data_IF_500425728169
#
_entry.id   IF_500425728169
#
_cell.length_a   1.000
_cell.length_b   1.000
_cell.length_c   1.000
_cell.angle_alpha   90.00
_cell.angle_beta   90.00
_cell.angle_gamma   90.00
#
_symmetry.space_group_name_H-M   'P 1'
#
loop_
_entity.id
_entity.type
_entity.pdbx_description
1 polymer ?
#
# COMPACT_ATOMS: atom_id res chain seq x y z
N UNK A 1 2.23 2.87 -21.71
CA UNK A 1 1.29 2.50 -20.53
C UNK A 1 -0.35 2.71 -21.13
N UNK A 2 -1.17 1.53 -21.32
CA UNK A 2 -2.68 2.23 -22.07
C UNK A 2 -3.62 2.52 -20.72
N UNK A 3 -4.26 3.56 -20.83
CA UNK A 3 -4.77 3.98 -20.19
C UNK A 3 -5.59 2.85 -19.41
N UNK A 4 -5.04 2.48 -18.38
CA UNK A 4 -5.27 1.39 -17.07
C UNK A 4 -6.05 1.62 -16.25
N UNK A 5 -7.22 0.89 -15.94
CA UNK A 5 -7.68 0.59 -14.58
C UNK A 5 -7.18 -0.02 -14.04
N UNK A 6 -7.29 -0.21 -12.98
CA UNK A 6 -6.72 -1.51 -11.65
C UNK A 6 -6.75 -1.08 -10.29
N UNK A 7 -6.59 -2.38 -9.92
CA UNK A 7 -6.80 -2.41 -8.30
C UNK A 7 -5.14 -2.54 -7.51
N UNK A 8 -5.18 -1.92 -6.39
CA UNK A 8 -4.16 -1.62 -5.31
C UNK A 8 -4.58 -2.88 -4.04
N UNK A 9 -3.79 -3.45 -3.71
CA UNK A 9 -3.50 -4.56 -3.31
C UNK A 9 -2.38 -4.18 -1.61
N UNK A 10 -2.41 -3.98 -0.54
CA UNK A 10 -1.65 -3.72 0.15
C UNK A 10 -1.17 -4.76 1.26
N UNK A 11 -0.34 -5.79 1.63
CA UNK A 11 -0.62 -6.76 2.72
C UNK A 11 1.13 -6.43 3.34
N UNK A 12 1.37 -6.76 4.55
CA UNK A 12 2.46 -6.63 5.28
C UNK A 12 2.96 -8.16 6.09
N UNK A 13 3.93 -8.86 5.78
CA UNK A 13 4.49 -9.86 5.98
C UNK A 13 5.45 -10.36 6.66
N UNK A 14 5.19 -11.36 7.74
CA UNK A 14 6.68 -11.39 8.56
C UNK A 14 7.99 -12.01 7.60
N UNK A 15 9.05 -11.19 8.39
CA UNK A 15 10.02 -11.39 7.37
C UNK A 15 11.51 -11.85 8.61
N UNK A 16 12.50 -12.59 8.27
CA UNK A 16 13.38 -13.09 9.19
C UNK A 16 14.32 -11.46 9.77
N UNK A 17 14.19 -10.66 10.65
CA UNK A 17 15.26 -9.69 10.69
C UNK A 17 16.76 -9.89 10.62
N UNK A 18 16.96 -8.97 9.17
CA UNK A 18 18.72 -9.36 8.91
C UNK A 18 19.24 -7.81 8.67
N UNK A 19 20.37 -7.45 9.07
CA UNK A 19 20.87 -6.13 8.34
C UNK A 19 22.03 -6.51 7.76
N UNK A 20 22.09 -5.91 6.22
CA UNK A 20 23.26 -6.11 5.92
C UNK A 20 23.69 -4.87 5.40
N UNK A 21 24.75 -4.60 4.87
CA UNK A 21 25.66 -3.34 4.20
C UNK A 21 25.70 -3.75 2.70
N UNK A 22 25.03 -2.47 1.61
CA UNK A 22 25.15 -2.54 0.71
C UNK A 22 26.01 -1.72 0.16
N UNK A 23 27.05 -1.69 -0.50
CA UNK A 23 28.14 -1.29 -0.89
C UNK A 23 27.85 -0.56 -2.15
N UNK A 24 27.08 -0.68 -2.92
CA UNK A 24 26.49 -0.03 -4.16
C UNK A 24 25.74 1.22 -3.84
N UNK A 25 25.09 0.80 -2.68
CA UNK A 25 24.46 2.22 -2.55
C UNK A 25 24.97 2.83 -1.31
N UNK A 26 25.90 2.38 -0.15
CA UNK A 26 26.66 2.56 0.80
C UNK A 26 25.93 2.50 1.70
N UNK A 27 24.83 2.01 2.34
CA UNK A 27 23.83 2.03 3.12
C UNK A 27 23.51 0.38 3.59
N UNK A 28 23.06 0.62 4.96
CA UNK A 28 22.83 -0.61 5.43
C UNK A 28 20.68 -1.09 4.82
N UNK A 29 20.66 -2.20 4.39
CA UNK A 29 19.56 -2.74 4.26
C UNK A 29 18.60 -3.82 5.68
N UNK A 30 17.95 -3.68 5.61
CA UNK A 30 16.87 -4.38 6.70
C UNK A 30 16.72 -3.51 8.36
N UNK A 31 16.96 -2.63 8.33
CA UNK A 31 16.43 -1.76 8.96
C UNK A 31 15.21 -1.37 8.44
N UNK A 32 13.76 -0.65 9.73
CA UNK A 32 12.57 -0.37 9.47
C UNK A 32 12.50 0.94 8.55
N UNK A 33 11.61 1.10 7.77
CA UNK A 33 11.68 2.50 6.78
C UNK A 33 11.52 3.44 7.55
N UNK A 34 12.06 4.66 7.88
CA UNK A 34 10.95 6.06 8.51
C UNK A 34 9.99 6.19 7.35
N UNK A 35 8.91 6.32 8.56
CA UNK A 35 7.68 6.54 7.27
C UNK A 35 7.04 8.28 7.86
N UNK A 36 7.02 9.06 6.95
CA UNK A 36 6.90 10.41 6.92
C UNK A 36 5.36 10.56 6.02
N UNK A 37 4.37 11.02 7.13
CA UNK A 37 2.84 11.09 6.18
C UNK A 37 2.40 10.07 5.52
N UNK A 38 2.88 8.46 6.39
CA UNK A 38 2.31 7.40 5.71
C UNK A 38 3.17 6.65 4.48
N UNK A 39 4.01 7.70 4.36
CA UNK A 39 5.25 7.73 2.94
C UNK A 39 6.73 7.16 3.10
N UNK A 40 7.02 5.86 3.02
CA UNK A 40 8.19 5.76 3.06
C UNK A 40 9.42 6.17 2.75
N UNK A 41 10.18 6.54 3.66
CA UNK A 41 11.24 7.72 2.66
C UNK A 41 12.10 6.75 2.04
N UNK A 42 13.03 7.24 0.70
CA UNK A 42 13.90 6.31 -0.10
C UNK A 42 14.99 6.93 0.08
N UNK A 43 16.25 5.98 0.20
CA UNK A 43 17.59 5.77 0.26
C UNK A 43 17.64 6.43 2.09
N UNK A 44 17.06 6.17 2.79
CA UNK A 44 17.50 5.77 4.13
C UNK A 44 18.59 5.40 4.83
N UNK A 45 19.48 5.36 5.76
CA UNK A 45 20.45 4.76 6.31
C UNK A 45 21.72 4.90 5.56
N UNK A 46 22.11 6.12 4.35
CA UNK A 46 23.13 5.95 3.95
C UNK A 46 24.36 6.61 4.83
N UNK A 47 25.41 6.26 4.58
CA UNK A 47 26.78 6.82 5.47
C UNK A 47 27.70 7.32 4.49
N UNK A 48 28.37 8.39 4.90
CA UNK A 48 29.44 9.10 4.43
C UNK A 48 30.42 8.93 4.78
N UNK A 49 30.93 8.44 6.65
CA UNK A 49 31.88 7.97 6.93
C UNK A 49 31.64 7.08 8.14
N UNK A 50 32.98 6.57 8.47
CA UNK A 50 32.35 4.81 9.36
C UNK A 50 31.58 5.86 10.50
N UNK A 51 31.60 6.85 11.00
CA UNK A 51 31.15 6.94 12.36
C UNK A 51 29.24 7.29 11.94
N UNK A 52 28.86 7.33 10.84
CA UNK A 52 27.72 7.42 10.83
C UNK A 52 27.04 5.93 10.26
N UNK A 53 27.86 4.98 10.31
CA UNK A 53 27.99 3.45 10.15
C UNK A 53 27.40 2.74 11.54
N UNK A 54 28.02 3.26 11.95
CA UNK A 54 28.18 3.00 13.82
C UNK A 54 26.70 3.50 14.01
N UNK A 55 26.14 4.82 14.40
CA UNK A 55 25.18 5.43 14.66
C UNK A 55 23.76 4.87 14.42
N UNK A 56 23.94 4.74 12.31
CA UNK A 56 22.86 3.94 11.71
C UNK A 56 22.38 2.61 12.37
N UNK A 57 23.60 1.83 12.74
CA UNK A 57 23.78 0.60 13.16
C UNK A 57 22.87 0.82 14.90
N UNK A 58 23.49 1.02 15.73
CA UNK A 58 23.41 1.19 17.14
C UNK A 58 21.54 2.45 17.42
N UNK A 59 21.25 3.23 16.55
CA UNK A 59 19.97 3.29 16.46
C UNK A 59 18.66 2.92 16.48
N UNK A 60 19.09 2.34 15.29
CA UNK A 60 18.18 1.83 13.92
C UNK A 60 17.61 0.55 14.57
N UNK A 61 16.06 0.84 14.22
CA UNK A 61 15.17 -0.95 15.02
C UNK A 61 15.48 -1.71 13.38
N UNK A 62 15.20 -2.95 13.30
CA UNK A 62 15.24 -4.08 12.36
C UNK A 62 13.90 -3.95 12.02
N UNK A 63 13.65 -3.90 10.95
CA UNK A 63 12.30 -4.68 10.17
C UNK A 63 11.97 -6.29 10.50
N UNK A 64 11.02 -6.49 11.45
CA UNK A 64 10.37 -7.51 11.38
C UNK A 64 9.51 -8.09 10.67
N UNK A 65 8.68 -6.77 9.65
CA UNK A 65 7.60 -7.08 8.28
C UNK A 65 7.96 -6.32 7.43
N UNK A 66 7.59 -6.89 6.37
CA UNK A 66 8.02 -6.46 4.75
C UNK A 66 6.34 -5.91 4.38
N UNK A 67 6.01 -4.54 4.42
CA UNK A 67 4.98 -4.07 3.61
C UNK A 67 4.98 -4.12 2.66
N UNK A 68 4.49 -4.58 1.33
CA UNK A 68 4.53 -5.08 0.23
C UNK A 68 3.24 -4.16 -0.42
N UNK A 69 3.65 -3.51 -1.63
CA UNK A 69 2.02 -2.95 -2.48
C UNK A 69 2.21 -3.23 -3.71
N UNK A 70 1.04 -3.88 -4.49
CA UNK A 70 1.01 -4.70 -5.44
C UNK A 70 0.03 -3.64 -6.16
N UNK A 71 -0.28 -3.94 -7.83
CA UNK A 71 -0.78 -2.90 -8.97
C UNK A 71 -1.35 -3.98 -9.58
N UNK A 72 -2.87 -4.44 -9.39
CA UNK A 72 -3.19 -5.66 -10.69
C UNK A 72 -4.03 -4.64 -12.01
N UNK A 73 -3.71 -4.39 -12.85
CA UNK A 73 -4.64 -3.85 -14.16
C UNK A 73 -5.77 -4.67 -14.69
N UNK A 74 -6.59 -4.35 -14.62
CA UNK A 74 -8.09 -4.57 -15.17
C UNK A 74 -7.44 -4.76 -16.72
N UNK A 75 -7.92 -5.89 -17.46
CA UNK A 75 -7.87 -6.05 -19.09
C UNK A 75 -9.44 -6.03 -19.52
N UNK A 76 -9.66 -5.20 -20.11
CA UNK A 76 -10.92 -5.57 -20.69
C UNK A 76 -11.40 -6.04 -22.10
N UNK A 77 -9.61 -6.90 -22.25
CA UNK A 77 -10.06 -8.24 -23.69
C UNK A 77 -9.68 -9.60 -22.86
N UNK A 78 -11.14 -10.22 -23.36
CA UNK A 78 -11.49 -11.72 -23.20
C UNK A 78 -10.22 -12.61 -22.96
N UNK A 79 -9.59 -11.89 -23.54
CA UNK A 79 -8.11 -13.58 -24.40
C UNK A 79 -7.35 -13.47 -22.60
N UNK A 80 -7.56 -14.85 -21.71
CA UNK A 80 -6.98 -15.03 -20.49
C UNK A 80 -5.18 -15.15 -21.10
N UNK A 81 -4.75 -15.49 -22.16
CA UNK A 81 -3.45 -15.28 -22.71
C UNK A 81 -3.28 -14.06 -22.16
N UNK A 82 -3.72 -12.74 -22.44
CA UNK A 82 -3.49 -11.09 -22.00
C UNK A 82 -3.70 -10.28 -21.13
N UNK A 83 -3.80 -11.44 -20.19
CA UNK A 83 -4.38 -11.14 -18.63
C UNK A 83 -2.90 -10.25 -17.98
N UNK A 84 -2.61 -9.01 -17.77
CA UNK A 84 -2.05 -8.04 -17.47
C UNK A 84 -1.45 -8.39 -15.91
N UNK A 85 -0.06 -8.48 -16.42
CA UNK A 85 0.86 -8.58 -14.82
C UNK A 85 0.55 -8.14 -13.74
N UNK A 86 0.24 -8.74 -12.78
CA UNK A 86 0.60 -7.37 -11.72
C UNK A 86 1.70 -7.15 -11.53
N UNK A 87 1.79 -5.92 -10.82
CA UNK A 87 3.33 -4.64 -10.93
C UNK A 87 3.53 -4.47 -9.43
N UNK A 88 4.96 -4.81 -8.50
CA UNK A 88 4.84 -4.26 -7.28
C UNK A 88 5.36 -2.82 -7.36
N UNK A 89 4.60 -1.85 -6.78
CA UNK A 89 4.57 -0.72 -6.97
C UNK A 89 5.47 -0.27 -5.61
N UNK A 90 6.16 -0.80 -4.62
CA UNK A 90 7.14 -0.59 -3.81
C UNK A 90 6.69 -1.46 -2.49
N UNK A 91 8.08 -2.31 -1.88
CA UNK A 91 8.04 -2.95 -1.12
C UNK A 91 9.74 -2.26 0.25
N UNK A 92 8.86 -2.58 1.52
CA UNK A 92 10.26 -1.56 2.45
C UNK A 92 9.70 -2.49 3.91
N UNK A 93 11.05 -2.08 4.26
CA UNK A 93 10.77 -3.08 5.81
C UNK A 93 9.85 -1.93 6.78
N UNK A 94 9.11 -2.44 7.72
CA UNK A 94 8.43 -1.96 9.00
C UNK A 94 8.31 -2.37 10.07
N UNK A 95 7.79 -1.72 10.83
CA UNK A 95 7.30 -2.40 12.06
C UNK A 95 5.56 -2.01 12.27
N UNK A 96 5.26 -2.72 13.27
CA UNK A 96 3.81 -2.32 13.53
C UNK A 96 3.36 -1.03 13.84
N UNK A 97 4.23 0.01 13.71
CA UNK A 97 3.64 0.98 14.44
C UNK A 97 3.51 2.29 13.86
N UNK A 98 3.09 1.92 12.34
CA UNK A 98 2.44 2.82 11.45
C UNK A 98 0.76 2.68 12.16
N UNK A 99 0.23 4.01 12.06
CA UNK A 99 -1.40 4.34 12.13
C UNK A 99 -2.18 4.16 10.96
N UNK A 100 -3.61 4.37 11.40
CA UNK A 100 -4.86 4.32 10.47
C UNK A 100 -4.99 5.47 9.78
N UNK A 101 -3.88 6.80 10.20
CA UNK A 101 -3.88 7.70 9.23
C UNK A 101 -2.61 7.79 8.36
N UNK A 102 -1.39 7.03 8.75
CA UNK A 102 -0.58 6.90 7.99
C UNK A 102 -0.72 5.95 7.00
N UNK A 103 -1.89 5.15 6.88
CA UNK A 103 -2.66 4.01 6.01
C UNK A 103 -3.12 5.07 4.87
N UNK A 104 -4.38 5.77 5.35
CA UNK A 104 -5.01 6.54 4.47
C UNK A 104 -3.82 7.81 3.98
N UNK A 105 -2.95 8.38 4.15
CA UNK A 105 -2.21 9.30 3.61
C UNK A 105 -1.63 8.94 2.69
N UNK A 106 -0.57 7.19 2.96
CA UNK A 106 -0.22 6.74 1.59
C UNK A 106 -1.16 6.16 0.73
N UNK A 107 -2.34 5.77 0.84
CA UNK A 107 -3.49 5.56 0.05
C UNK A 107 -3.76 6.70 -0.65
N UNK A 108 -4.16 7.82 -0.53
CA UNK A 108 -3.79 9.21 -1.10
C UNK A 108 -3.45 9.52 -2.26
N UNK A 109 -2.00 9.35 -1.33
CA UNK A 109 -0.53 9.59 -2.31
C UNK A 109 -0.34 8.95 -3.46
N UNK A 110 -0.76 7.39 -3.58
CA UNK A 110 -0.42 6.67 -4.60
C UNK A 110 -1.66 6.76 -5.45
N UNK A 111 -2.70 6.77 -4.96
CA UNK A 111 -3.94 7.43 -5.57
C UNK A 111 -3.91 8.59 -6.46
N UNK A 112 -2.64 9.68 -6.37
CA UNK A 112 -2.64 10.84 -7.12
C UNK A 112 -1.89 10.78 -7.82
N UNK A 113 -0.31 9.90 -7.45
CA UNK A 113 0.13 9.80 -8.10
C UNK A 113 0.15 9.05 -9.38
N UNK A 114 -0.92 8.06 -9.24
CA UNK A 114 -1.52 7.18 -10.43
C UNK A 114 -2.22 7.91 -11.10
N UNK A 115 -3.16 8.94 -10.83
CA UNK A 115 -4.20 9.78 -11.36
C UNK A 115 -3.04 10.58 -12.59
N UNK A 116 -2.22 10.97 -12.00
CA UNK A 116 -1.26 12.13 -12.42
C UNK A 116 -0.31 11.71 -14.03
N UNK A 117 -0.68 9.98 -14.02
CA UNK A 117 0.36 9.46 -14.73
C UNK A 117 -0.90 8.65 -15.33
N UNK A 118 -2.09 9.01 -15.54
CA UNK A 118 -3.55 8.18 -16.10
C UNK A 118 -4.05 7.06 -16.05
N UNK A 119 -3.22 6.90 -14.86
CA UNK A 119 -4.06 5.37 -14.08
C UNK A 119 -4.47 5.37 -13.07
N UNK A 120 -6.05 4.67 -13.57
CA UNK A 120 -7.07 4.75 -12.16
C UNK A 120 -7.15 3.84 -11.06
N UNK A 121 -7.36 4.19 -10.56
CA UNK A 121 -7.42 3.28 -8.91
C UNK A 121 -8.85 2.76 -8.80
N UNK A 122 -9.30 1.59 -9.05
CA UNK A 122 -10.61 1.42 -8.91
C UNK A 122 -11.05 1.24 -7.56
N UNK A 123 -9.99 0.72 -6.73
CA UNK A 123 -10.16 0.44 -5.74
C UNK A 123 -9.05 -0.08 -4.71
N UNK A 124 -9.21 -0.22 -3.69
CA UNK A 124 -8.25 -0.79 -2.83
C UNK A 124 -8.53 -2.11 -2.04
N UNK A 125 -7.32 -2.95 -1.98
CA UNK A 125 -7.96 -4.36 -1.07
C UNK A 125 -6.15 -4.55 0.23
N UNK A 126 -7.21 -5.04 1.00
CA UNK A 126 -5.91 -4.92 1.98
C UNK A 126 -6.24 -6.01 3.51
N UNK A 127 -5.17 -6.11 3.99
CA UNK A 127 -5.77 -7.31 5.29
C UNK A 127 -6.90 -6.57 6.01
N UNK A 128 -8.04 -7.78 6.54
CA UNK A 128 -8.65 -7.27 7.89
C UNK A 128 -8.06 -6.33 8.79
N UNK A 129 -6.71 -6.60 9.26
CA UNK A 129 -6.29 -5.90 10.72
C UNK A 129 -7.32 -4.69 11.02
N UNK A 130 -7.68 -4.33 12.58
CA UNK A 130 -7.72 -3.38 12.60
C UNK A 130 -7.85 -2.28 12.61
N UNK A 131 -6.23 -1.90 11.76
CA UNK A 131 -5.79 -0.40 11.63
C UNK A 131 -6.25 0.03 9.91
N UNK A 132 -6.36 -1.42 9.18
CA UNK A 132 -6.75 -1.19 7.48
C UNK A 132 -8.39 -1.07 7.94
N UNK A 133 -8.83 -2.08 8.25
CA UNK A 133 -10.51 -1.97 8.80
C UNK A 133 -10.79 -0.36 9.06
N UNK A 134 -10.56 -0.04 10.02
CA UNK A 134 -10.03 1.48 10.29
C UNK A 134 -10.21 2.62 9.25
N UNK A 135 -9.08 2.30 8.27
CA UNK A 135 -8.77 3.01 7.19
C UNK A 135 -9.71 2.95 6.11
N UNK A 136 -10.22 1.96 5.89
CA UNK A 136 -11.23 1.21 4.81
C UNK A 136 -12.54 2.09 4.98
N UNK A 137 -12.74 1.88 6.64
CA UNK A 137 -14.18 2.83 7.02
C UNK A 137 -13.83 4.35 6.46
N UNK A 138 -12.78 4.90 6.86
CA UNK A 138 -12.76 6.25 6.82
C UNK A 138 -12.63 6.70 5.01
N UNK A 139 -11.80 5.90 4.61
CA UNK A 139 -11.40 5.74 2.86
C UNK A 139 -12.79 5.80 2.35
N UNK A 140 -13.68 5.22 2.74
CA UNK A 140 -15.16 4.92 2.40
C UNK A 140 -15.91 6.15 2.64
N UNK A 141 -15.34 6.70 3.75
CA UNK A 141 -16.81 7.79 3.92
C UNK A 141 -16.26 8.97 3.35
N UNK A 142 -14.66 9.37 2.95
CA UNK A 142 -13.83 10.57 2.48
C UNK A 142 -14.04 9.94 0.74
N UNK A 143 -13.91 9.02 0.08
CA UNK A 143 -13.94 8.69 -1.40
C UNK A 143 -15.59 8.52 -1.66
N UNK A 144 -16.20 8.13 -0.85
CA UNK A 144 -18.15 8.39 -1.75
C UNK A 144 -18.00 9.93 -1.72
N UNK A 145 -17.72 10.88 -0.29
CA UNK A 145 -17.68 11.91 -0.85
C UNK A 145 -16.69 13.02 -1.89
N UNK A 146 -15.89 12.28 -2.46
CA UNK A 146 -14.59 12.96 -3.68
C UNK A 146 -15.40 12.37 -4.81
N UNK A 147 -16.09 10.68 -4.60
CA UNK A 147 -16.39 10.79 -6.00
C UNK A 147 -18.24 10.90 -6.05
N UNK A 148 -18.92 11.51 -5.45
CA UNK A 148 -20.00 12.65 -5.14
C UNK A 148 -19.87 14.07 -6.18
N UNK A 149 -18.93 14.44 -6.25
CA UNK A 149 -18.63 15.23 -7.36
C UNK A 149 -18.30 14.97 -8.59
N UNK A 150 -18.02 13.62 -8.87
CA UNK A 150 -18.06 13.25 -9.94
C UNK A 150 -18.14 11.54 -10.28
N UNK A 151 -19.77 11.31 -10.81
CA UNK A 151 -20.04 10.07 -10.91
C UNK A 151 -19.84 9.02 -10.09
N UNK A 152 -21.16 8.25 -10.43
CA UNK A 152 -21.68 6.88 -9.58
C UNK A 152 -20.89 5.77 -9.44
N UNK A 153 -21.00 5.22 -8.49
CA UNK A 153 -20.44 3.46 -8.03
C UNK A 153 -21.12 3.12 -7.00
N UNK A 154 -21.72 2.65 -6.51
CA UNK A 154 -22.78 2.00 -5.00
C UNK A 154 -21.43 0.89 -4.73
N UNK A 155 -21.25 0.37 -3.69
CA UNK A 155 -21.07 -0.45 -2.93
C UNK A 155 -22.47 -1.10 -2.32
N UNK A 156 -23.47 -1.71 -3.29
CA UNK A 156 -24.47 -2.36 -2.50
C UNK A 156 -24.26 -3.85 -2.09
N UNK A 157 -24.40 -4.11 -0.74
CA UNK A 157 -24.19 -5.48 0.27
C UNK A 157 -25.52 -6.13 -0.79
N UNK A 158 -25.70 -7.35 -1.03
CA UNK A 158 -27.01 -8.24 -1.37
C UNK A 158 -27.46 -8.05 0.06
N UNK A 159 -28.60 -7.89 -0.10
CA UNK A 159 -29.57 -8.03 1.13
C UNK A 159 -30.62 -8.87 0.75
N UNK A 160 -30.70 -10.40 0.45
CA UNK A 160 -31.63 -11.60 0.53
C UNK A 160 -31.21 -12.20 1.22
N UNK A 161 -31.57 -12.32 2.47
CA UNK A 161 -32.14 -13.47 3.55
C UNK A 161 -33.29 -12.95 4.49
N UNK A 162 -34.36 -13.74 4.58
CA UNK A 162 -35.36 -13.44 5.37
C UNK A 162 -36.50 -12.75 4.35
N UNK A 163 -37.17 -13.62 3.76
CA UNK A 163 -38.76 -14.14 3.95
C UNK A 163 -39.43 -15.11 3.49
N UNK A 164 -39.31 -16.21 4.28
CA UNK A 164 -40.43 -17.20 3.38
C UNK A 164 -40.63 -17.80 4.45
N UNK A 165 -41.86 -17.54 5.10
CA UNK A 165 -43.15 -17.87 5.44
C UNK A 165 -44.29 -16.86 6.05
N UNK A 166 -44.97 -16.43 4.98
CA UNK A 166 -46.50 -16.02 5.02
C UNK A 166 -47.32 -15.87 4.09
N UNK A 167 -47.75 -17.12 3.81
CA UNK A 167 -48.70 -17.68 2.93
C UNK A 167 -49.26 -18.87 1.95
#
# INVERSE_FOLDING_TARGET
>A
FHSGFGFYSEDTTGVIPKVEYDSSTNSFIGFATPIVDGIPSKKCYQAHKFDDLRTIYDSSEMAPLLNVHMFQSISTEDAVANFPKPFLLSAYGVTNKFTTMDILRRWMYIFENCLDKGVRVIGFSTDADNKYVSAMRLAGLDMVLSQYKSTFLVFSRPSSYRDEMAQ
#
